data_IF_541483172337
#
_entry.id   IF_541483172337
#
_cell.length_a   1.000
_cell.length_b   1.000
_cell.length_c   1.000
_cell.angle_alpha   90.00
_cell.angle_beta   90.00
_cell.angle_gamma   90.00
#
_symmetry.space_group_name_H-M   'P 1'
#
loop_
_entity.id
_entity.type
_entity.pdbx_description
1 polymer ?
#
# COMPACT_ATOMS: atom_id res chain seq x y z
N UNK A 1 24.25 -19.28 0.78
CA UNK A 1 24.37 -20.20 2.17
C UNK A 1 25.57 -21.65 2.25
N UNK A 2 26.21 -21.55 2.94
CA UNK A 2 27.50 -23.04 3.33
C UNK A 2 26.31 -24.08 4.04
N UNK A 3 26.76 -25.21 3.65
CA UNK A 3 25.76 -26.41 3.92
C UNK A 3 27.00 -27.21 4.67
N UNK A 4 26.81 -28.33 5.60
CA UNK A 4 27.55 -28.83 6.71
C UNK A 4 26.63 -30.22 6.81
N UNK A 5 27.22 -31.01 6.67
CA UNK A 5 26.39 -32.73 7.41
C UNK A 5 26.29 -32.84 9.00
N UNK A 6 25.11 -33.74 8.82
CA UNK A 6 24.09 -33.63 10.00
C UNK A 6 25.68 -34.53 10.89
N UNK A 7 26.15 -35.52 10.59
CA UNK A 7 26.80 -36.66 11.35
C UNK A 7 28.40 -35.20 11.71
N UNK A 8 29.00 -34.50 11.02
CA UNK A 8 29.76 -32.90 10.98
C UNK A 8 29.44 -32.47 12.28
N UNK A 9 27.85 -31.67 12.34
CA UNK A 9 27.38 -31.09 13.30
C UNK A 9 27.31 -31.81 14.46
N UNK A 10 27.08 -33.67 14.81
CA UNK A 10 27.05 -34.15 15.99
C UNK A 10 28.58 -34.27 16.82
N UNK A 11 29.30 -34.76 15.43
CA UNK A 11 30.83 -34.80 16.01
C UNK A 11 31.28 -33.50 16.36
N UNK A 12 31.24 -32.22 15.63
CA UNK A 12 32.01 -30.75 15.16
C UNK A 12 31.36 -29.95 16.39
N UNK A 13 30.44 -29.66 16.95
CA UNK A 13 29.15 -29.00 17.10
C UNK A 13 29.78 -27.56 17.61
N UNK A 14 30.42 -27.53 18.62
CA UNK A 14 31.25 -26.20 18.89
C UNK A 14 32.28 -25.21 18.05
N UNK A 15 32.87 -26.43 16.34
CA UNK A 15 33.27 -25.94 15.58
C UNK A 15 32.47 -25.25 14.88
N UNK A 16 31.31 -25.95 14.35
CA UNK A 16 30.36 -25.60 13.63
C UNK A 16 29.15 -24.45 14.42
N UNK A 17 29.36 -23.70 15.06
CA UNK A 17 28.55 -23.16 16.05
C UNK A 17 29.39 -21.56 15.76
N UNK A 18 30.94 -21.73 16.12
CA UNK A 18 31.56 -20.97 15.37
C UNK A 18 31.83 -20.27 14.12
N UNK A 19 31.24 -21.36 13.35
CA UNK A 19 31.31 -20.73 11.73
C UNK A 19 29.50 -20.10 11.35
N UNK A 20 28.91 -20.89 12.43
CA UNK A 20 27.31 -20.08 12.11
C UNK A 20 27.53 -19.03 12.49
N UNK A 21 27.95 -18.48 13.67
CA UNK A 21 27.81 -17.04 14.06
C UNK A 21 28.54 -15.99 13.30
N UNK A 22 29.32 -16.64 12.12
CA UNK A 22 29.66 -15.62 11.02
C UNK A 22 28.61 -15.78 9.80
N UNK A 23 27.79 -16.40 9.74
CA UNK A 23 27.03 -16.93 8.66
C UNK A 23 26.15 -17.66 8.55
N UNK A 24 24.89 -17.70 7.69
CA UNK A 24 23.99 -19.10 8.02
C UNK A 24 24.53 -20.30 7.69
N UNK A 25 24.49 -21.60 8.29
CA UNK A 25 24.80 -22.92 7.63
C UNK A 25 23.66 -23.94 7.46
N UNK A 26 23.49 -24.16 6.33
CA UNK A 26 22.23 -25.65 6.34
C UNK A 26 22.81 -27.14 6.61
N UNK A 27 21.87 -26.95 7.43
CA UNK A 27 22.75 -28.75 8.11
C UNK A 27 21.90 -29.73 6.88
N UNK A 28 22.72 -30.42 6.39
CA UNK A 28 21.85 -31.74 5.31
C UNK A 28 21.98 -33.28 6.07
N UNK A 29 21.26 -34.21 5.30
CA UNK A 29 21.00 -35.51 6.01
C UNK A 29 20.54 -36.21 4.67
N UNK A 30 21.67 -37.20 4.18
CA UNK A 30 21.72 -37.49 3.04
C UNK A 30 21.43 -36.77 1.97
N UNK A 31 22.04 -35.54 1.58
CA UNK A 31 21.59 -34.78 0.52
C UNK A 31 20.31 -33.79 0.79
N UNK A 32 19.50 -33.66 1.55
CA UNK A 32 18.36 -33.34 1.55
C UNK A 32 18.77 -32.20 2.99
N UNK A 33 18.66 -30.57 2.65
CA UNK A 33 18.51 -29.75 3.86
C UNK A 33 17.41 -30.07 4.76
N UNK A 34 17.76 -30.47 6.22
CA UNK A 34 16.70 -30.56 7.18
C UNK A 34 16.79 -29.60 8.19
N UNK A 35 17.87 -28.95 8.49
CA UNK A 35 17.75 -27.70 9.24
C UNK A 35 18.79 -26.32 9.04
N UNK A 36 18.85 -25.10 9.97
CA UNK A 36 19.43 -24.20 9.20
C UNK A 36 20.47 -23.29 10.68
N UNK A 37 21.59 -23.36 10.94
CA UNK A 37 22.05 -22.87 11.96
C UNK A 37 22.06 -21.37 11.43
N UNK A 38 21.77 -20.24 12.43
CA UNK A 38 21.48 -19.05 11.84
C UNK A 38 22.41 -18.11 13.01
N UNK A 39 23.17 -17.12 12.95
CA UNK A 39 22.88 -16.34 13.84
C UNK A 39 21.89 -15.52 14.37
N UNK A 40 21.45 -15.25 15.73
CA UNK A 40 19.99 -14.29 16.25
C UNK A 40 19.39 -13.60 15.51
N UNK A 41 20.20 -12.34 15.09
CA UNK A 41 20.40 -11.45 14.36
C UNK A 41 19.65 -11.54 12.91
N UNK A 42 19.90 -12.77 12.14
CA UNK A 42 19.74 -13.10 10.81
C UNK A 42 18.09 -13.61 11.07
N UNK A 43 17.71 -14.14 11.87
CA UNK A 43 16.20 -14.19 11.72
C UNK A 43 15.50 -13.19 12.33
N UNK A 44 15.99 -12.47 13.15
CA UNK A 44 15.06 -11.14 12.93
C UNK A 44 15.28 -9.96 11.92
N UNK A 45 15.89 -9.92 11.24
CA UNK A 45 16.24 -9.51 10.19
C UNK A 45 14.90 -9.93 8.91
N UNK A 46 15.08 -11.40 9.06
CA UNK A 46 14.00 -12.01 8.26
C UNK A 46 12.78 -12.04 8.65
N UNK A 47 12.47 -11.92 10.23
CA UNK A 47 10.68 -11.07 10.66
C UNK A 47 10.73 -9.56 10.19
N UNK A 48 11.67 -8.69 10.08
CA UNK A 48 11.57 -7.39 9.48
C UNK A 48 11.08 -7.46 7.96
N UNK A 49 11.54 -8.14 7.03
CA UNK A 49 11.62 -8.41 5.82
C UNK A 49 9.93 -8.83 5.70
N UNK A 50 9.52 -9.44 6.13
CA UNK A 50 8.22 -10.25 5.88
C UNK A 50 7.25 -9.59 6.95
N UNK A 51 7.40 -8.73 7.74
CA UNK A 51 6.75 -7.39 8.17
C UNK A 51 6.70 -5.83 7.36
N UNK A 52 7.52 -5.96 6.87
CA UNK A 52 7.77 -5.07 5.71
C UNK A 52 7.04 -5.27 4.15
N UNK A 53 6.40 -6.77 3.97
CA UNK A 53 6.01 -7.31 2.97
C UNK A 53 5.07 -7.52 3.09
N UNK A 54 4.28 -8.13 4.43
CA UNK A 54 2.25 -7.69 5.39
C UNK A 54 2.57 -6.67 5.33
N UNK A 55 3.16 -5.02 5.31
CA UNK A 55 2.67 -3.70 5.40
C UNK A 55 2.59 -3.59 4.23
N UNK A 56 3.37 -3.63 2.77
CA UNK A 56 2.93 -4.00 1.29
C UNK A 56 1.39 -4.14 1.25
N UNK A 57 1.45 -5.30 1.76
CA UNK A 57 0.31 -5.92 0.94
C UNK A 57 -0.97 -5.34 1.42
N UNK A 58 -1.04 -4.56 2.98
CA UNK A 58 -1.77 -4.07 3.38
C UNK A 58 -2.19 -2.72 2.99
N UNK A 59 -1.63 -2.42 2.57
CA UNK A 59 -1.46 -0.72 1.77
C UNK A 59 -1.65 -0.74 0.36
N UNK A 60 -1.72 -1.94 -0.39
CA UNK A 60 -2.18 -2.17 -1.76
C UNK A 60 -3.89 -2.62 -1.49
N UNK A 61 -4.15 -3.42 -0.27
CA UNK A 61 -5.42 -3.47 -0.10
C UNK A 61 -6.53 -2.45 0.07
N UNK A 62 -5.78 -1.43 0.93
CA UNK A 62 -6.65 -0.61 1.65
C UNK A 62 -6.61 0.80 0.44
N UNK A 63 -5.58 0.63 -0.71
CA UNK A 63 -5.89 1.68 -1.89
C UNK A 63 -6.24 1.12 -3.24
N UNK A 64 -6.41 -0.43 -3.33
CA UNK A 64 -7.39 -1.17 -3.99
C UNK A 64 -9.67 -0.86 -3.36
N UNK A 65 -9.33 -0.66 -2.15
CA UNK A 65 -10.80 -0.49 -1.45
C UNK A 65 -11.58 0.87 -1.30
N UNK A 66 -10.03 1.36 -1.90
CA UNK A 66 -10.12 3.70 -2.14
C UNK A 66 -10.93 3.77 -3.35
N UNK A 67 -9.97 2.80 -4.20
CA UNK A 67 -10.29 3.05 -5.98
C UNK A 67 -11.82 1.77 -6.03
N UNK A 68 -11.74 1.10 -4.87
CA UNK A 68 -13.76 0.51 -5.67
C UNK A 68 -14.63 1.87 -5.34
N UNK A 69 -14.30 2.77 -4.00
CA UNK A 69 -15.31 3.71 -3.49
C UNK A 69 -15.26 4.49 -4.79
N UNK A 70 -14.22 4.77 -4.85
CA UNK A 70 -14.38 6.07 -6.66
C UNK A 70 -14.85 5.35 -7.58
N UNK A 71 -15.06 4.40 -7.79
CA UNK A 71 -15.30 3.89 -8.93
C UNK A 71 -17.24 3.70 -8.57
N UNK A 72 -17.65 3.29 -7.39
CA UNK A 72 -19.21 3.66 -6.68
C UNK A 72 -19.30 5.19 -7.06
N UNK A 73 -18.47 6.17 -6.56
CA UNK A 73 -18.95 7.67 -6.66
C UNK A 73 -19.13 7.84 -7.97
N UNK A 74 -17.89 7.09 -8.81
CA UNK A 74 -18.37 7.69 -10.41
C UNK A 74 -19.75 7.08 -11.22
N UNK A 75 -19.74 5.59 -10.78
CA UNK A 75 -21.16 5.53 -11.23
C UNK A 75 -22.45 6.10 -10.84
N UNK A 76 -22.36 6.52 -9.60
CA UNK A 76 -23.59 7.47 -8.81
C UNK A 76 -23.89 8.77 -10.01
N UNK A 77 -22.42 9.46 -9.94
CA UNK A 77 -22.59 10.97 -10.90
C UNK A 77 -22.81 10.36 -11.98
N UNK A 78 -22.65 9.44 -12.99
CA UNK A 78 -22.51 9.37 -14.02
C UNK A 78 -24.25 8.80 -14.41
N UNK A 79 -24.75 8.29 -13.27
CA UNK A 79 -26.22 7.86 -13.96
C UNK A 79 -27.48 8.86 -12.85
N UNK A 80 -26.75 9.73 -11.96
CA UNK A 80 -28.08 10.70 -11.61
C UNK A 80 -28.57 11.05 -12.05
N UNK A 81 -29.33 12.04 -11.76
CA UNK A 81 -30.37 13.44 -12.59
C UNK A 81 -29.06 14.67 -12.53
N UNK A 82 -29.50 15.49 -13.36
CA UNK A 82 -28.84 16.44 -13.88
C UNK A 82 -28.84 17.37 -12.29
N UNK A 83 -29.66 17.60 -11.27
CA UNK A 83 -30.21 18.57 -10.34
C UNK A 83 -28.89 17.33 -9.04
N UNK A 84 -28.98 16.09 -9.23
CA UNK A 84 -28.38 15.03 -7.97
C UNK A 84 -26.91 15.64 -8.43
N UNK A 85 -26.42 15.27 -10.04
CA UNK A 85 -25.34 15.36 -10.13
C UNK A 85 -24.44 16.78 -9.75
N UNK A 86 -25.26 17.68 -10.07
CA UNK A 86 -24.95 19.12 -9.72
C UNK A 86 -24.28 19.91 -8.26
N UNK A 87 -25.47 18.33 -7.63
CA UNK A 87 -25.20 18.59 -5.93
C UNK A 87 -24.25 18.44 -5.41
N UNK A 88 -24.03 16.87 -5.78
CA UNK A 88 -22.90 16.37 -5.83
C UNK A 88 -21.67 17.31 -5.76
N UNK A 89 -21.43 18.07 -6.62
CA UNK A 89 -20.15 18.69 -7.23
C UNK A 89 -20.00 19.70 -6.71
N UNK A 90 -21.66 20.41 -6.35
CA UNK A 90 -21.29 21.82 -5.47
C UNK A 90 -20.64 21.08 -4.01
N UNK A 91 -21.11 20.04 -3.21
CA UNK A 91 -20.73 19.58 -2.35
C UNK A 91 -19.62 19.76 -1.91
N UNK A 92 -18.96 18.48 -3.46
CA UNK A 92 -17.75 18.05 -3.43
C UNK A 92 -16.70 19.25 -3.46
N UNK A 93 -16.95 20.57 -4.14
CA UNK A 93 -16.80 22.11 -4.28
C UNK A 93 -16.57 22.48 -2.68
N UNK A 94 -17.23 22.54 -2.05
CA UNK A 94 -17.29 23.01 -0.69
C UNK A 94 -16.76 22.65 0.56
N UNK A 95 -16.46 21.69 0.21
CA UNK A 95 -15.19 20.47 0.99
C UNK A 95 -13.97 21.25 0.67
N UNK A 96 -13.80 21.19 -0.45
CA UNK A 96 -11.96 21.99 -1.13
C UNK A 96 -12.28 23.35 -0.10
N UNK A 97 -13.03 24.11 -0.67
CA UNK A 97 -13.05 25.62 -0.29
C UNK A 97 -13.00 25.26 1.42
N UNK A 98 -13.56 24.12 2.19
CA UNK A 98 -13.59 24.53 3.73
C UNK A 98 -11.98 23.48 3.84
N UNK A 99 -11.40 23.41 3.36
CA UNK A 99 -9.71 22.05 3.07
C UNK A 99 -9.14 23.27 3.17
N UNK A 100 -8.98 24.28 2.27
CA UNK A 100 -7.95 25.26 1.79
C UNK A 100 -8.55 26.71 3.32
N UNK A 101 -10.13 27.02 3.70
CA UNK A 101 -10.26 27.72 4.57
C UNK A 101 -9.68 27.64 5.64
N UNK A 102 -9.70 26.36 6.14
CA UNK A 102 -8.84 25.66 7.50
C UNK A 102 -7.54 25.47 7.07
N UNK A 103 -6.82 25.39 5.99
CA UNK A 103 -5.90 24.79 6.29
C UNK A 103 -5.61 23.36 6.14
N UNK A 104 -6.45 22.61 6.10
CA UNK A 104 -6.50 20.93 6.56
C UNK A 104 -5.66 19.87 5.39
N UNK A 105 -5.65 20.54 4.06
CA UNK A 105 -4.78 19.95 3.00
C UNK A 105 -3.78 21.04 2.43
N UNK A 106 -2.84 20.19 1.92
CA UNK A 106 -1.69 20.90 1.09
C UNK A 106 -2.38 22.06 -0.43
N UNK A 107 -1.93 23.15 -0.46
CA UNK A 107 -2.26 23.66 -1.80
C UNK A 107 -1.99 23.17 -2.93
N UNK A 108 -0.94 22.29 -3.23
CA UNK A 108 -0.73 20.85 -4.13
C UNK A 108 -2.23 20.28 -4.47
N UNK A 109 -3.11 19.55 -3.22
CA UNK A 109 -4.37 18.99 -3.32
C UNK A 109 -5.26 19.45 -3.34
N UNK A 110 -5.33 20.53 -3.23
CA UNK A 110 -6.48 21.54 -3.46
C UNK A 110 -6.63 22.21 -4.70
N UNK A 111 -5.47 22.86 -5.27
CA UNK A 111 -5.35 23.35 -6.72
C UNK A 111 -6.06 21.89 -7.64
N UNK A 112 -5.24 20.68 -7.77
CA UNK A 112 -5.43 19.46 -8.30
C UNK A 112 -6.99 19.33 -8.13
N UNK A 113 -7.66 19.18 -6.84
CA UNK A 113 -8.83 18.76 -6.71
C UNK A 113 -9.61 19.78 -7.93
N UNK A 114 -9.50 21.17 -7.82
CA UNK A 114 -10.05 22.26 -8.48
C UNK A 114 -10.12 22.09 -9.95
N UNK A 115 -9.09 21.82 -10.12
CA UNK A 115 -8.57 21.32 -12.10
C UNK A 115 -9.47 20.33 -11.85
N UNK A 116 -9.98 18.45 -11.16
CA UNK A 116 -10.64 17.97 -11.62
C UNK A 116 -11.71 17.87 -11.64
N UNK A 117 -12.26 18.82 -10.24
CA UNK A 117 -13.92 19.36 -10.26
C UNK A 117 -14.58 20.46 -11.33
N UNK A 118 -13.60 20.60 -11.86
CA UNK A 118 -13.83 21.78 -13.24
C UNK A 118 -13.94 20.77 -14.12
N UNK A 119 -13.76 19.32 -14.41
CA UNK A 119 -13.23 19.13 -15.94
C UNK A 119 -15.37 18.54 -16.06
N UNK A 120 -15.51 18.23 -17.43
CA UNK A 120 -16.83 17.49 -17.74
C UNK A 120 -16.95 16.33 -16.49
N UNK A 121 -17.82 15.71 -16.16
CA UNK A 121 -18.27 14.89 -15.77
C UNK A 121 -17.66 13.67 -15.81
N UNK A 122 -17.81 13.21 -17.41
CA UNK A 122 -16.91 12.21 -17.59
C UNK A 122 -15.58 11.87 -17.52
N UNK A 123 -14.93 13.21 -17.28
CA UNK A 123 -13.69 13.51 -17.56
C UNK A 123 -12.88 13.36 -16.04
N UNK A 124 -13.81 14.06 -15.56
CA UNK A 124 -13.94 13.87 -14.11
C UNK A 124 -13.23 12.07 -13.17
N UNK A 125 -14.99 11.52 -13.80
CA UNK A 125 -14.91 10.41 -13.09
C UNK A 125 -13.63 9.80 -13.93
N UNK A 126 -12.91 9.74 -15.24
CA UNK A 126 -11.99 8.98 -15.50
C UNK A 126 -10.62 9.20 -14.65
N UNK A 127 -10.11 10.80 -14.45
CA UNK A 127 -9.18 11.28 -13.34
C UNK A 127 -8.95 10.50 -12.29
N UNK A 128 -10.53 10.14 -11.69
CA UNK A 128 -10.41 10.27 -10.43
C UNK A 128 -9.97 8.35 -10.09
N UNK A 129 -10.48 7.45 -11.36
CA UNK A 129 -10.92 6.04 -11.48
C UNK A 129 -9.80 5.68 -11.94
N UNK A 130 -7.96 6.77 -12.78
CA UNK A 130 -6.92 6.60 -13.46
C UNK A 130 -6.00 6.13 -12.06
N UNK A 131 -4.41 6.34 -12.71
CA UNK A 131 -3.48 6.65 -12.34
C UNK A 131 -2.96 8.49 -12.27
N UNK A 132 -3.71 8.83 -13.13
CA UNK A 132 -3.67 10.71 -13.14
C UNK A 132 -2.59 10.84 -13.22
N UNK A 133 -1.60 10.19 -14.06
CA UNK A 133 0.13 10.81 -14.03
C UNK A 133 0.74 10.24 -12.01
N UNK A 134 0.23 9.82 -12.02
CA UNK A 134 0.87 9.17 -10.55
C UNK A 134 0.09 10.00 -9.38
N UNK A 135 -0.89 10.60 -9.66
CA UNK A 135 -1.95 11.62 -8.63
C UNK A 135 -2.88 10.48 -8.02
N UNK A 136 -3.52 9.46 -8.50
CA UNK A 136 -4.35 8.80 -8.15
C UNK A 136 -4.66 8.17 -7.22
N UNK A 137 -3.76 7.48 -6.72
CA UNK A 137 -3.47 6.96 -5.11
C UNK A 137 -3.69 8.49 -4.11
N UNK A 138 -3.27 9.25 -4.01
CA UNK A 138 -2.76 10.56 -3.38
C UNK A 138 -4.24 11.11 -3.39
N UNK A 139 -4.82 11.29 -4.51
CA UNK A 139 -6.10 12.08 -4.34
C UNK A 139 -7.05 11.23 -4.29
N UNK A 140 -7.53 9.52 -3.96
CA UNK A 140 -8.36 8.90 -3.73
C UNK A 140 -8.54 8.91 -2.39
N UNK A 141 -7.23 9.15 -1.33
CA UNK A 141 -7.02 8.98 0.01
C UNK A 141 -7.53 10.38 0.16
N UNK A 142 -7.80 11.32 -0.34
CA UNK A 142 -8.17 12.77 0.26
C UNK A 142 -9.34 13.13 -0.65
N UNK A 143 -10.29 12.35 -0.80
CA UNK A 143 -11.59 12.60 -1.53
C UNK A 143 -12.47 13.98 -1.04
N UNK A 144 -12.98 14.73 -1.88
CA UNK A 144 -13.89 15.85 -1.53
C UNK A 144 -15.58 14.91 -1.37
N UNK A 145 -15.57 13.46 -2.03
CA UNK A 145 -17.19 12.68 -2.13
C UNK A 145 -16.85 12.24 -1.03
N UNK A 146 -17.55 13.10 0.60
CA UNK A 146 -17.39 12.03 1.46
C UNK A 146 -18.70 11.36 1.55
N UNK A 147 -19.86 11.71 0.74
CA UNK A 147 -21.43 10.74 1.06
C UNK A 147 -20.84 9.48 1.10
N UNK A 148 -19.71 9.11 0.61
CA UNK A 148 -18.61 7.55 0.09
C UNK A 148 -17.46 7.60 1.09
N UNK A 149 -17.53 7.98 1.73
CA UNK A 149 -15.64 8.43 2.92
C UNK A 149 -16.28 7.48 4.17
N UNK A 150 -16.36 6.32 4.16
CA UNK A 150 -16.07 5.45 5.36
C UNK A 150 -15.27 4.52 5.31
#
# INVERSE_FOLDING_TARGET
MEHVEASEVKQNFGAVLARAARGPLAVRRHRKVVAALVPPDWLERGAQLDERRAARLAQKQVEQERLVRHYQVSVTLLSASAAAQSKMLRDARAEVDRWEALALCSTDYIERWREWLALPVKALVQQMCSDADGWGTAMRQNSPFTMFAA
#
